data_IF_132541159828
#
_entry.id   IF_132541159828
#
_cell.length_a   1.000
_cell.length_b   1.000
_cell.length_c   1.000
_cell.angle_alpha   90.00
_cell.angle_beta   90.00
_cell.angle_gamma   90.00
#
_symmetry.space_group_name_H-M   'P 1'
#
loop_
_entity.id
_entity.type
_entity.pdbx_description
1 polymer ?
#
# COMPACT_ATOMS: atom_id res chain seq x y z
N UNK A 1 43.86 23.59 33.43
CA UNK A 1 42.85 24.73 32.86
C UNK A 1 42.91 23.88 31.61
N UNK A 2 41.24 24.09 31.21
CA UNK A 2 40.26 23.16 30.15
C UNK A 2 40.44 24.34 29.15
N UNK A 3 41.30 23.92 28.16
CA UNK A 3 41.66 25.07 26.89
C UNK A 3 40.46 25.16 25.87
N UNK A 4 39.63 26.05 26.10
CA UNK A 4 38.31 25.83 24.91
C UNK A 4 38.78 26.29 23.51
N UNK A 5 38.79 25.37 23.24
CA UNK A 5 39.39 25.42 20.83
C UNK A 5 37.95 26.24 20.82
N UNK A 6 37.84 27.61 20.44
CA UNK A 6 37.22 28.28 19.54
C UNK A 6 36.59 27.75 18.49
N UNK A 7 36.53 27.24 17.29
CA UNK A 7 36.14 27.09 15.98
C UNK A 7 35.60 27.54 15.24
N UNK A 8 36.52 28.87 14.54
CA UNK A 8 35.73 29.68 13.81
C UNK A 8 35.50 29.35 12.46
N UNK A 9 33.85 28.96 12.43
CA UNK A 9 33.50 28.00 11.28
C UNK A 9 33.55 29.13 10.32
N UNK A 10 34.20 29.16 9.33
CA UNK A 10 34.28 30.25 8.15
C UNK A 10 33.11 30.09 7.28
N UNK A 11 32.36 31.45 6.60
CA UNK A 11 30.89 31.25 5.78
C UNK A 11 30.79 30.46 4.87
N UNK A 12 32.46 30.25 4.55
CA UNK A 12 32.14 29.07 3.12
C UNK A 12 32.05 27.88 3.56
N UNK A 13 32.46 27.21 4.91
CA UNK A 13 32.46 25.81 5.17
C UNK A 13 30.89 25.51 5.73
N UNK A 14 30.39 26.18 6.27
CA UNK A 14 28.92 26.48 6.99
C UNK A 14 28.00 26.57 5.45
N UNK A 15 28.56 26.81 4.33
CA UNK A 15 27.18 26.85 3.04
C UNK A 15 27.45 25.14 2.53
N UNK A 16 28.60 25.03 2.76
CA UNK A 16 28.69 23.41 1.74
C UNK A 16 27.95 22.28 3.00
N UNK A 17 28.48 22.56 4.41
CA UNK A 17 27.92 21.70 5.19
C UNK A 17 26.62 21.67 4.76
N UNK A 18 25.29 22.64 4.81
CA UNK A 18 23.84 23.23 4.74
C UNK A 18 23.79 22.67 3.35
N UNK A 19 24.21 22.51 2.35
CA UNK A 19 24.63 21.85 1.05
C UNK A 19 24.12 20.82 0.74
N UNK A 20 25.65 19.85 1.26
CA UNK A 20 25.11 18.78 1.93
C UNK A 20 24.60 18.01 2.27
N UNK A 21 23.68 18.33 3.58
CA UNK A 21 22.87 18.54 4.30
C UNK A 21 21.39 18.39 3.61
N UNK A 22 21.73 19.52 2.52
CA UNK A 22 20.30 19.49 1.94
C UNK A 22 20.36 17.84 0.61
N UNK A 23 21.19 17.84 -0.24
CA UNK A 23 22.06 16.35 -0.76
C UNK A 23 21.45 15.51 -0.21
N UNK A 24 21.72 15.11 1.24
CA UNK A 24 21.34 13.68 1.82
C UNK A 24 20.15 13.93 1.96
N UNK A 25 19.10 14.96 2.10
CA UNK A 25 17.77 14.97 2.90
C UNK A 25 17.34 14.51 1.45
N UNK A 26 17.77 15.32 -0.05
CA UNK A 26 17.04 14.93 -1.50
C UNK A 26 17.46 13.11 -1.35
N UNK A 27 18.33 12.90 -1.46
CA UNK A 27 18.89 11.36 -1.55
C UNK A 27 17.86 10.67 -0.54
N UNK A 28 17.67 10.62 0.80
CA UNK A 28 17.29 9.61 1.78
C UNK A 28 15.32 9.86 1.01
N UNK A 29 14.82 11.05 0.57
CA UNK A 29 13.07 11.01 0.35
C UNK A 29 13.42 10.22 -0.78
N UNK A 30 14.39 10.44 -1.56
CA UNK A 30 14.01 9.69 -3.35
C UNK A 30 14.08 8.24 -2.95
N UNK A 31 15.59 7.64 -2.00
CA UNK A 31 14.92 6.72 -1.60
C UNK A 31 14.02 5.85 -1.11
N UNK A 32 13.22 6.48 -0.13
CA UNK A 32 12.29 6.24 0.43
C UNK A 32 10.84 6.07 -0.81
N UNK A 33 10.70 7.26 -1.17
CA UNK A 33 10.06 6.68 -2.46
C UNK A 33 10.10 5.91 -3.23
N UNK A 34 11.57 5.69 -3.74
CA UNK A 34 11.35 4.53 -4.71
C UNK A 34 11.59 3.25 -3.82
N UNK A 35 11.72 2.91 -2.24
CA UNK A 35 11.20 1.34 -1.87
C UNK A 35 9.66 1.70 -1.67
N UNK A 36 8.87 3.07 -1.64
CA UNK A 36 7.69 2.89 -1.51
C UNK A 36 7.21 2.11 -2.35
N UNK A 37 7.52 3.22 -3.61
CA UNK A 37 6.58 2.55 -5.13
C UNK A 37 6.89 1.15 -5.68
N UNK A 38 8.22 0.42 -5.28
CA UNK A 38 8.71 -0.76 -5.48
C UNK A 38 7.79 -1.74 -4.93
N UNK A 39 7.39 -1.33 -3.27
CA UNK A 39 6.52 -2.30 -2.56
C UNK A 39 5.52 -2.24 -3.07
N UNK A 40 5.00 -1.12 -3.42
CA UNK A 40 3.27 -0.97 -3.65
C UNK A 40 3.02 -1.60 -4.76
N UNK A 41 4.00 -1.79 -5.94
CA UNK A 41 3.89 -2.79 -7.49
C UNK A 41 4.00 -3.79 -7.56
N UNK A 42 4.96 -4.28 -6.56
CA UNK A 42 5.12 -5.79 -6.31
C UNK A 42 3.85 -6.22 -5.31
N UNK A 43 3.09 -5.71 -4.85
CA UNK A 43 1.52 -5.69 -3.76
C UNK A 43 0.53 -5.70 -4.46
N UNK A 44 0.17 -5.29 -5.45
CA UNK A 44 -0.78 -4.75 -6.47
C UNK A 44 -1.96 -5.83 -6.39
N UNK A 45 -1.50 -6.75 -6.79
CA UNK A 45 -2.17 -8.07 -7.46
C UNK A 45 -2.15 -9.15 -6.50
N UNK A 46 -1.59 -8.55 -4.99
CA UNK A 46 -1.14 -10.29 -3.80
C UNK A 46 -2.88 -9.98 -3.07
N UNK A 47 -3.08 -10.96 -2.63
CA UNK A 47 -4.27 -11.47 -2.09
C UNK A 47 -4.20 -11.25 -0.45
N UNK A 48 -4.83 -10.00 -0.17
CA UNK A 48 -4.53 -9.54 1.57
C UNK A 48 -4.90 -10.82 2.56
N UNK A 49 -5.43 -11.71 2.07
CA UNK A 49 -5.44 -13.61 2.78
C UNK A 49 -4.13 -14.17 2.93
N UNK A 50 -4.03 -14.40 1.77
CA UNK A 50 -2.92 -15.58 1.66
C UNK A 50 -1.13 -15.01 1.22
N UNK A 51 -1.53 -13.73 1.15
CA UNK A 51 -0.17 -12.98 0.42
C UNK A 51 0.61 -13.15 -1.01
N UNK A 52 -0.42 -14.24 -1.55
CA UNK A 52 -0.19 -14.59 -3.29
C UNK A 52 -0.41 -14.02 -4.35
N UNK A 53 0.21 -13.77 -5.72
CA UNK A 53 -0.29 -12.80 -6.73
C UNK A 53 -1.15 -14.21 -7.20
N UNK A 54 -2.81 -13.88 -6.49
CA UNK A 54 -3.49 -15.14 -7.38
C UNK A 54 -5.06 -14.11 -7.19
N UNK A 55 -4.74 -13.02 -7.21
CA UNK A 55 -6.33 -11.96 -8.09
C UNK A 55 -6.84 -12.63 -9.53
N UNK A 56 -7.84 -12.58 -9.77
CA UNK A 56 -8.43 -12.41 -10.54
C UNK A 56 -9.31 -11.59 -10.97
N UNK A 57 -9.92 -10.71 -11.89
CA UNK A 57 -10.95 -10.11 -12.02
C UNK A 57 -12.42 -11.04 -12.67
N UNK A 58 -13.09 -10.85 -12.13
CA UNK A 58 -14.17 -11.61 -11.92
C UNK A 58 -15.72 -10.83 -12.85
N UNK A 59 -16.23 -10.94 -13.60
CA UNK A 59 -17.29 -10.38 -13.85
C UNK A 59 -18.82 -10.76 -13.09
N UNK A 60 -19.56 -10.26 -12.69
CA UNK A 60 -20.74 -10.74 -12.05
C UNK A 60 -22.34 -10.07 -11.79
N UNK A 61 -22.38 -9.94 -13.62
CA UNK A 61 -23.47 -8.96 -14.10
C UNK A 61 -23.15 -7.98 -14.47
N UNK A 62 -23.80 -6.96 -13.37
CA UNK A 62 -22.85 -5.38 -13.68
C UNK A 62 -21.95 -4.46 -12.58
N UNK A 63 -21.18 -6.21 -11.91
CA UNK A 63 -20.34 -5.58 -11.36
C UNK A 63 -19.06 -6.50 -11.26
N UNK A 64 -17.87 -5.95 -11.25
CA UNK A 64 -16.38 -6.53 -11.52
C UNK A 64 -15.82 -6.92 -10.28
N UNK A 65 -16.01 -7.91 -9.75
CA UNK A 65 -14.85 -8.14 -8.21
C UNK A 65 -13.53 -8.66 -8.50
N UNK A 66 -12.76 -8.31 -7.57
CA UNK A 66 -11.25 -9.45 -7.62
C UNK A 66 -11.62 -10.66 -6.75
N UNK A 67 -10.95 -11.95 -7.41
CA UNK A 67 -11.47 -12.84 -6.65
C UNK A 67 -9.83 -13.48 -6.38
N UNK A 68 -9.76 -14.19 -5.46
CA UNK A 68 -8.46 -15.44 -5.37
C UNK A 68 -8.70 -16.42 -5.48
N UNK A 69 -8.00 -16.94 -6.68
CA UNK A 69 -7.89 -18.38 -7.07
C UNK A 69 -7.48 -19.27 -6.32
N UNK A 70 -6.42 -19.00 -5.49
CA UNK A 70 -5.65 -19.64 -4.38
C UNK A 70 -6.86 -21.20 -3.45
N UNK A 71 -6.41 -22.02 -3.67
CA UNK A 71 -6.98 -23.05 -3.12
C UNK A 71 -6.63 -23.08 -1.78
N UNK A 72 -7.82 -22.98 -1.05
CA UNK A 72 -8.08 -22.80 0.17
C UNK A 72 -8.69 -21.14 0.87
N UNK A 73 -7.97 -19.98 -0.29
CA UNK A 73 -8.06 -19.03 0.30
C UNK A 73 -8.98 -18.54 -0.05
N UNK A 74 -9.74 -18.37 -1.66
CA UNK A 74 -10.93 -18.09 -2.26
C UNK A 74 -11.59 -16.39 -1.62
N UNK A 75 -10.55 -16.04 -1.21
CA UNK A 75 -11.13 -14.18 -0.85
C UNK A 75 -11.93 -13.89 -1.95
N UNK A 76 -12.19 -12.47 -1.71
CA UNK A 76 -12.94 -11.70 -2.41
C UNK A 76 -12.85 -10.34 -1.84
N UNK A 77 -11.67 -9.51 -2.82
CA UNK A 77 -11.30 -8.13 -2.78
C UNK A 77 -12.43 -7.36 -3.52
N UNK A 78 -12.93 -5.80 -2.53
CA UNK A 78 -13.62 -5.15 -3.42
C UNK A 78 -13.27 -3.84 -3.06
N UNK A 79 -13.36 -2.81 -3.95
CA UNK A 79 -12.95 -2.05 -4.03
C UNK A 79 -13.88 -0.81 -3.89
N UNK A 80 -13.78 0.30 -3.14
CA UNK A 80 -15.02 1.11 -3.03
C UNK A 80 -15.98 1.42 -4.21
N UNK A 81 -15.85 1.96 -4.82
CA UNK A 81 -16.61 1.52 -6.05
C UNK A 81 -17.41 0.47 -6.09
N UNK A 82 -16.56 -0.76 -6.65
CA UNK A 82 -17.18 -1.88 -6.56
C UNK A 82 -18.90 -2.17 -5.41
N UNK A 83 -17.74 -2.18 -4.01
CA UNK A 83 -18.88 -1.41 -2.81
C UNK A 83 -20.11 -0.73 -3.24
N UNK A 84 -19.80 0.13 -3.38
CA UNK A 84 -21.33 1.12 -3.85
C UNK A 84 -22.15 1.18 -4.85
N UNK A 85 -21.72 -0.26 -5.94
CA UNK A 85 -22.52 -0.67 -6.48
C UNK A 85 -23.31 -2.04 -6.11
N UNK A 86 -22.70 -2.84 -5.29
CA UNK A 86 -23.08 -3.66 -4.69
C UNK A 86 -24.27 -3.52 -3.30
N UNK A 87 -23.73 -1.85 -2.80
CA UNK A 87 -24.50 -2.04 -1.25
C UNK A 87 -26.12 -1.02 -2.53
N UNK A 88 -25.95 -0.27 -3.33
CA UNK A 88 -27.27 0.02 -4.09
C UNK A 88 -28.12 -0.79 -4.45
N UNK A 89 -27.67 -2.02 -4.44
CA UNK A 89 -28.50 -3.07 -4.69
C UNK A 89 -28.83 -4.08 -3.70
N UNK A 90 -30.11 -4.10 -3.01
CA UNK A 90 -30.34 -4.69 -1.52
C UNK A 90 -30.60 -6.02 -2.14
N UNK A 91 -30.53 -6.55 -3.20
CA UNK A 91 -30.60 -8.27 -3.09
C UNK A 91 -29.60 -8.55 -3.27
N UNK A 92 -28.69 -7.88 -3.89
CA UNK A 92 -27.09 -8.08 -3.97
C UNK A 92 -26.65 -8.38 -2.57
N UNK A 93 -26.68 -7.44 -1.84
CA UNK A 93 -26.26 -7.46 -0.26
C UNK A 93 -26.77 -8.15 0.53
N UNK A 94 -28.14 -8.73 0.52
CA UNK A 94 -28.53 -9.97 0.97
C UNK A 94 -28.06 -11.31 0.40
N UNK A 95 -27.85 -11.59 -0.46
CA UNK A 95 -27.18 -12.58 -1.30
C UNK A 95 -25.20 -12.72 -0.52
N UNK A 96 -24.46 -12.20 -0.69
CA UNK A 96 -23.02 -11.30 -0.48
C UNK A 96 -23.27 -11.57 1.40
N UNK A 97 -24.18 -11.25 2.06
CA UNK A 97 -23.99 -11.19 3.71
C UNK A 97 -24.07 -13.06 3.44
N UNK A 98 -25.19 -13.82 2.87
CA UNK A 98 -24.90 -14.90 3.26
C UNK A 98 -23.79 -16.20 2.91
N UNK A 99 -22.80 -15.38 1.65
CA UNK A 99 -21.53 -16.14 0.88
C UNK A 99 -20.71 -15.70 2.31
N UNK A 100 -20.67 -14.73 2.85
CA UNK A 100 -19.87 -13.77 3.52
C UNK A 100 -19.59 -14.60 5.16
N UNK A 101 -20.64 -14.94 5.53
CA UNK A 101 -21.08 -15.26 6.84
C UNK A 101 -20.59 -16.73 6.45
N UNK A 102 -20.62 -17.27 5.22
CA UNK A 102 -20.90 -18.98 5.33
C UNK A 102 -18.95 -19.00 4.76
N UNK A 103 -18.52 -18.00 4.36
CA UNK A 103 -16.23 -17.79 4.75
C UNK A 103 -15.94 -17.75 6.12
N UNK A 104 -16.52 -17.53 7.36
CA UNK A 104 -16.44 -17.17 8.43
C UNK A 104 -16.86 -18.41 9.06
N UNK A 105 -17.57 -19.76 8.62
CA UNK A 105 -18.33 -20.24 9.78
C UNK A 105 -17.26 -21.64 9.54
N UNK A 106 -16.10 -21.54 9.26
CA UNK A 106 -14.74 -22.62 9.26
C UNK A 106 -13.92 -22.48 10.69
#
# INVERSE_FOLDING_TARGET
MTEHVTVKVHSEESYFIQEEMDQIKKLRQNSEKLATDAYKNEHELHCFRCGTPSLVEIERGDITVDVCINEGCGAIHLDPGELDQIVSNEAAVKKMRTQLFNIFKK
#
